data_IF_437828873378
#
_entry.id   IF_437828873378
#
_cell.length_a   1.000
_cell.length_b   1.000
_cell.length_c   1.000
_cell.angle_alpha   90.00
_cell.angle_beta   90.00
_cell.angle_gamma   90.00
#
_symmetry.space_group_name_H-M   'P 1'
#
loop_
_entity.id
_entity.type
_entity.pdbx_description
1 polymer ?
#
# COMPACT_ATOMS: atom_id res chain seq x y z
N UNK A 1 2.67 -6.06 -14.45
CA UNK A 1 1.18 -5.57 -14.19
C UNK A 1 1.82 -5.13 -12.94
N UNK A 2 0.71 -4.18 -12.89
CA UNK A 2 0.81 -3.04 -11.82
C UNK A 2 -0.19 -3.73 -10.69
N UNK A 3 0.94 -3.74 -9.58
CA UNK A 3 0.32 -3.84 -7.80
C UNK A 3 0.76 -2.78 -7.46
N UNK A 4 -0.22 -2.94 -6.54
CA UNK A 4 -0.92 -2.33 -4.53
C UNK A 4 -0.18 -2.93 -3.80
N UNK A 5 1.05 -2.66 -3.16
CA UNK A 5 1.70 -3.59 -2.68
C UNK A 5 2.05 -2.42 -1.06
N UNK A 6 2.57 -3.53 0.23
CA UNK A 6 3.31 -2.80 1.54
C UNK A 6 4.67 -2.54 1.18
N UNK A 7 5.38 -1.69 0.96
CA UNK A 7 7.53 -1.77 1.50
C UNK A 7 7.35 -1.45 2.80
N UNK A 8 7.70 -2.34 3.30
CA UNK A 8 8.33 -2.67 4.40
C UNK A 8 9.42 -1.04 4.75
N UNK A 9 9.21 -0.18 5.92
CA UNK A 9 9.92 1.01 6.03
C UNK A 9 10.47 1.04 7.46
N UNK A 10 10.89 1.77 8.69
CA UNK A 10 11.33 1.41 9.80
C UNK A 10 12.70 0.88 10.05
N UNK A 11 12.28 0.76 11.19
CA UNK A 11 13.69 0.03 12.39
C UNK A 11 13.37 -1.49 12.41
N UNK A 12 14.16 -2.10 13.00
CA UNK A 12 13.99 -3.43 13.12
C UNK A 12 13.46 -3.23 14.54
N UNK A 13 12.61 -4.45 14.58
CA UNK A 13 10.91 -4.80 15.57
C UNK A 13 10.32 -3.26 15.82
N UNK A 14 10.42 -2.13 14.42
CA UNK A 14 9.66 -1.64 14.87
C UNK A 14 8.91 -1.10 13.00
N UNK A 15 8.19 -2.04 12.66
CA UNK A 15 7.82 -1.97 10.77
C UNK A 15 7.20 -1.00 11.01
N UNK A 16 7.01 -0.34 9.85
CA UNK A 16 5.87 0.71 9.09
C UNK A 16 5.99 0.21 7.97
N UNK A 17 4.88 0.47 7.63
CA UNK A 17 4.39 -0.07 6.01
C UNK A 17 3.78 1.65 5.64
N UNK A 18 4.14 1.52 4.04
CA UNK A 18 3.57 2.66 2.92
C UNK A 18 3.14 1.40 1.95
N UNK A 19 2.25 1.86 1.49
CA UNK A 19 0.97 1.61 0.38
C UNK A 19 1.48 2.04 -0.84
N UNK A 20 2.14 1.29 -1.72
CA UNK A 20 3.10 1.73 -2.90
C UNK A 20 2.31 1.64 -3.71
N UNK A 21 2.79 1.82 -5.15
CA UNK A 21 1.67 1.10 -6.63
C UNK A 21 2.98 0.82 -7.48
N UNK A 22 3.47 -0.33 -7.55
CA UNK A 22 4.61 -0.62 -8.28
C UNK A 22 4.74 -1.92 -9.73
N UNK A 23 5.02 -1.67 -10.74
CA UNK A 23 5.01 -2.64 -11.43
C UNK A 23 6.08 -3.93 -11.05
N UNK A 24 5.41 -4.97 -11.15
CA UNK A 24 5.84 -6.09 -10.95
C UNK A 24 6.70 -6.60 -11.48
N UNK A 25 7.55 -6.12 -12.57
CA UNK A 25 8.70 -6.51 -12.75
C UNK A 25 9.82 -5.66 -12.09
N UNK A 26 9.37 -4.41 -11.64
CA UNK A 26 10.31 -3.66 -11.23
C UNK A 26 10.54 -3.59 -9.31
N UNK A 27 9.99 -4.87 -8.84
CA UNK A 27 9.87 -5.76 -7.67
C UNK A 27 10.86 -5.57 -7.07
N UNK A 28 11.97 -5.76 -7.72
CA UNK A 28 13.09 -6.45 -7.29
C UNK A 28 14.40 -4.97 -6.45
N UNK A 29 14.25 -4.18 -7.38
CA UNK A 29 14.77 -3.00 -7.07
C UNK A 29 13.89 -2.17 -5.93
N UNK A 30 13.32 -2.46 -5.36
CA UNK A 30 12.42 -1.43 -4.61
C UNK A 30 11.66 -0.39 -5.17
N UNK A 31 11.88 -0.07 -6.17
CA UNK A 31 10.89 1.27 -7.24
C UNK A 31 9.77 1.22 -7.28
N UNK A 32 8.94 1.80 -6.97
CA UNK A 32 7.52 2.24 -7.06
C UNK A 32 7.55 3.27 -8.13
N UNK A 33 5.86 3.17 -8.74
CA UNK A 33 5.35 4.39 -9.10
C UNK A 33 5.13 5.57 -8.32
N UNK A 34 3.99 5.19 -7.63
CA UNK A 34 3.41 6.22 -6.63
C UNK A 34 3.21 5.73 -4.73
N UNK A 35 3.38 6.79 -4.08
CA UNK A 35 3.02 6.31 -2.74
C UNK A 35 1.48 6.82 -2.28
N UNK A 36 0.51 5.92 -2.27
CA UNK A 36 -0.90 6.18 -1.97
C UNK A 36 -1.22 6.09 -0.66
N UNK A 37 -0.07 5.84 0.46
CA UNK A 37 -0.96 5.28 1.90
C UNK A 37 0.47 5.24 2.66
N UNK A 38 0.04 5.04 4.05
CA UNK A 38 0.61 4.42 4.77
C UNK A 38 0.04 3.79 6.01
N UNK A 39 0.94 2.51 6.33
CA UNK A 39 -0.17 1.46 7.54
C UNK A 39 1.55 1.60 8.58
N UNK A 40 0.42 1.74 10.21
CA UNK A 40 1.69 1.94 11.25
C UNK A 40 0.95 1.01 11.94
N UNK A 41 1.09 -0.64 12.31
CA UNK A 41 0.38 -1.26 12.89
C UNK A 41 0.93 -1.47 14.12
N UNK A 42 1.83 -0.41 14.56
CA UNK A 42 2.16 -0.66 16.14
C UNK A 42 1.61 0.79 17.15
N UNK A 43 0.63 1.38 16.35
CA UNK A 43 0.31 2.55 16.74
C UNK A 43 -1.51 2.57 17.45
N UNK A 44 -1.71 2.88 18.48
CA UNK A 44 -2.45 2.33 19.27
C UNK A 44 -3.82 3.69 18.83
N UNK A 45 -4.93 4.19 18.38
CA UNK A 45 -4.98 2.92 17.43
C UNK A 45 -4.54 2.72 16.47
N UNK A 46 -4.65 1.86 15.34
CA UNK A 46 -3.81 1.36 14.13
C UNK A 46 -3.95 3.16 13.34
N UNK A 47 -3.09 3.42 12.94
CA UNK A 47 -2.65 4.66 11.90
C UNK A 47 -2.44 3.95 10.42
N UNK A 48 -3.67 4.31 9.98
CA UNK A 48 -3.56 3.85 8.40
C UNK A 48 -4.41 5.59 7.97
N UNK A 49 -3.58 5.32 6.76
CA UNK A 49 -4.01 6.57 5.49
C UNK A 49 -3.85 6.15 4.74
N UNK A 50 -4.63 6.63 3.50
CA UNK A 50 -4.97 6.01 2.10
C UNK A 50 -5.28 7.03 1.64
N UNK A 51 -4.71 7.44 0.48
CA UNK A 51 -5.38 8.21 -0.64
C UNK A 51 -6.14 7.69 -1.48
N UNK A 52 -7.35 7.82 -1.16
CA UNK A 52 -8.48 7.37 -1.72
C UNK A 52 -9.02 7.67 -3.09
N UNK A 53 -8.83 8.65 -3.36
CA UNK A 53 -8.65 9.13 -4.92
C UNK A 53 -7.57 8.16 -6.42
N UNK A 54 -6.28 8.29 -5.66
CA UNK A 54 -5.49 7.45 -6.15
C UNK A 54 -5.52 5.84 -6.30
N UNK A 55 -5.88 5.32 -4.90
CA UNK A 55 -6.05 3.96 -4.85
C UNK A 55 -7.46 3.81 -6.19
N UNK A 56 -8.27 4.43 -5.75
CA UNK A 56 -9.77 4.06 -6.90
C UNK A 56 -8.92 4.30 -8.14
N UNK A 57 -8.42 5.30 -8.53
CA UNK A 57 -7.59 5.20 -9.99
C UNK A 57 -6.50 4.60 -10.39
N UNK A 58 -6.03 3.76 -9.79
CA UNK A 58 -5.01 2.88 -10.02
C UNK A 58 -5.57 1.52 -9.52
N UNK A 59 -6.96 1.11 -9.12
CA UNK A 59 -7.53 0.21 -9.26
C UNK A 59 -8.63 0.06 -10.36
N UNK A 60 -8.93 1.66 -11.06
CA UNK A 60 -9.85 1.15 -12.11
C UNK A 60 -9.01 0.82 -13.43
N UNK A 61 -7.45 1.46 -13.47
CA UNK A 61 -6.69 1.05 -14.31
C UNK A 61 -6.18 -0.28 -14.34
N UNK A 62 -6.67 -1.46 -13.70
CA UNK A 62 -5.94 -2.82 -13.36
C UNK A 62 -5.35 -3.18 -12.89
N UNK A 63 -4.42 -2.24 -11.24
CA UNK A 63 -3.87 -2.27 -10.69
C UNK A 63 -4.59 -3.36 -9.55
N UNK A 64 -3.60 -4.53 -9.49
CA UNK A 64 -4.04 -5.47 -8.61
C UNK A 64 -3.26 -5.33 -6.88
N UNK A 65 -4.48 -5.18 -5.77
CA UNK A 65 -3.67 -5.08 -4.64
C UNK A 65 -3.14 -6.71 -3.92
N UNK A 66 -2.54 -6.40 -3.35
CA UNK A 66 -1.71 -7.52 -2.69
C UNK A 66 -3.15 -8.21 -1.67
N UNK A 67 -3.42 -9.36 -1.20
CA UNK A 67 -4.38 -10.12 0.40
C UNK A 67 -4.92 -8.91 1.26
N UNK A 68 -3.06 -8.60 1.89
CA UNK A 68 -3.04 -7.79 3.18
C UNK A 68 -3.81 -6.07 2.62
N UNK A 69 -3.26 -6.27 1.42
CA UNK A 69 -3.22 -4.20 0.96
C UNK A 69 -4.88 -4.51 0.45
N UNK A 70 -5.58 -5.53 -0.22
CA UNK A 70 -7.16 -5.18 -0.72
C UNK A 70 -7.77 -5.58 0.76
N UNK A 71 -7.53 -6.13 2.10
CA UNK A 71 -7.81 -5.94 3.39
C UNK A 71 -7.71 -4.47 4.06
N UNK A 72 -7.11 -3.90 3.82
CA UNK A 72 -6.28 -1.84 4.22
C UNK A 72 -7.68 -1.29 3.72
N UNK A 73 -7.58 -1.75 2.23
CA UNK A 73 -8.34 -0.60 1.51
C UNK A 73 -9.77 -1.08 1.97
N UNK A 74 -10.25 -2.06 2.30
CA UNK A 74 -12.01 -2.39 3.00
C UNK A 74 -12.22 -2.13 4.50
N UNK A 75 -11.00 -1.87 5.01
CA UNK A 75 -11.15 -0.97 6.46
C UNK A 75 -10.90 0.32 6.03
N UNK A 76 -10.04 0.81 5.16
CA UNK A 76 -10.48 2.25 4.55
C UNK A 76 -11.55 2.75 3.99
N UNK A 77 -12.44 1.93 3.67
CA UNK A 77 -13.69 2.20 2.77
C UNK A 77 -13.52 2.36 1.52
N UNK A 78 -12.32 2.16 0.96
CA UNK A 78 -12.17 2.38 -0.70
C UNK A 78 -12.74 1.01 -1.07
N UNK A 79 -12.70 -0.33 -0.90
CA UNK A 79 -13.20 -1.46 -1.35
C UNK A 79 -14.35 -1.82 -0.69
#
# INVERSE_FOLDING_TARGET
MVKIRLKRMGMKKMPFYRLVVADSRNARDGRFIEEIGYYNPLSTPVDLKIDEERAKYWISNGAQPTDTVRGLLKKGGVL
#
